data_IF_793162124439
#
_entry.id   IF_793162124439
#
_cell.length_a   1.000
_cell.length_b   1.000
_cell.length_c   1.000
_cell.angle_alpha   90.00
_cell.angle_beta   90.00
_cell.angle_gamma   90.00
#
_symmetry.space_group_name_H-M   'P 1'
#
loop_
_entity.id
_entity.type
_entity.pdbx_description
1 polymer ?
#
# COMPACT_ATOMS: atom_id res chain seq x y z
N UNK A 1 -40.05 9.22 6.97
CA UNK A 1 -41.44 9.33 6.78
C UNK A 1 -41.69 9.80 5.81
N UNK A 2 -43.36 9.55 5.78
CA UNK A 2 -44.16 9.72 4.81
C UNK A 2 -44.04 10.96 4.27
N UNK A 3 -44.26 11.16 2.67
CA UNK A 3 -45.74 10.56 2.00
C UNK A 3 -45.49 10.96 0.45
N UNK A 4 -45.86 10.40 -0.83
CA UNK A 4 -46.30 11.12 -1.87
C UNK A 4 -46.09 12.01 -2.89
N UNK A 5 -45.98 11.35 -4.39
CA UNK A 5 -46.86 11.41 -5.41
C UNK A 5 -47.35 12.68 -5.82
N UNK A 6 -47.10 13.20 -7.36
CA UNK A 6 -47.71 13.60 -7.88
C UNK A 6 -47.22 15.37 -8.61
N UNK A 7 -47.20 15.36 -9.95
CA UNK A 7 -47.91 15.94 -11.11
C UNK A 7 -47.09 15.86 -12.42
N UNK A 8 -47.57 16.23 -13.47
CA UNK A 8 -47.43 16.45 -14.92
C UNK A 8 -47.27 17.77 -15.24
N UNK A 9 -46.41 18.21 -16.14
CA UNK A 9 -46.36 19.42 -17.02
C UNK A 9 -44.89 19.33 -17.74
N UNK A 10 -44.95 19.20 -19.33
CA UNK A 10 -45.64 19.65 -20.14
C UNK A 10 -45.15 21.03 -21.13
N UNK A 11 -44.36 20.73 -22.19
CA UNK A 11 -44.00 21.38 -23.19
C UNK A 11 -43.71 20.29 -24.73
N UNK A 12 -44.58 20.42 -25.66
CA UNK A 12 -43.92 20.00 -26.76
C UNK A 12 -43.21 21.46 -27.24
N UNK A 13 -42.59 21.35 -28.33
CA UNK A 13 -41.98 22.52 -29.30
C UNK A 13 -41.83 21.68 -30.72
N UNK A 14 -42.76 21.63 -31.41
CA UNK A 14 -43.06 21.30 -32.68
C UNK A 14 -42.05 22.17 -33.59
N UNK A 15 -41.40 21.79 -34.41
CA UNK A 15 -41.37 22.74 -36.15
C UNK A 15 -40.96 21.88 -37.47
N UNK A 16 -41.86 21.90 -37.85
CA UNK A 16 -42.54 22.08 -39.52
C UNK A 16 -41.56 20.42 -39.83
N UNK A 17 -42.67 19.84 -41.43
CA UNK A 17 -43.04 19.30 -42.41
C UNK A 17 -42.00 20.76 -43.39
N UNK A 18 -42.34 19.76 -44.46
CA UNK A 18 -42.85 19.01 -45.91
C UNK A 18 -41.64 18.22 -45.98
N UNK A 19 -42.30 17.26 -47.24
CA UNK A 19 -43.17 17.33 -48.68
C UNK A 19 -43.41 15.86 -48.95
N UNK A 20 -43.99 15.69 -49.88
CA UNK A 20 -43.98 14.54 -50.99
C UNK A 20 -43.13 13.77 -51.78
N UNK A 21 -43.42 12.61 -52.16
CA UNK A 21 -44.63 11.47 -52.53
C UNK A 21 -43.53 10.11 -52.89
N UNK A 22 -44.71 9.52 -53.50
CA UNK A 22 -44.83 8.21 -54.05
C UNK A 22 -44.23 7.85 -54.86
N UNK A 23 -43.75 6.33 -55.38
CA UNK A 23 -44.17 5.49 -56.00
C UNK A 23 -44.00 4.29 -55.62
N UNK A 24 -44.95 3.44 -55.45
CA UNK A 24 -45.00 1.60 -55.62
C UNK A 24 -45.07 1.11 -56.78
N UNK A 25 -43.93 -0.08 -57.22
CA UNK A 25 -43.97 -0.82 -57.89
C UNK A 25 -43.57 -2.29 -58.18
N UNK A 26 -44.46 -3.15 -58.08
CA UNK A 26 -43.94 -4.77 -57.84
C UNK A 26 -45.36 -5.11 -58.90
N UNK A 27 -45.16 -6.67 -59.20
CA UNK A 27 -44.07 -7.55 -59.97
C UNK A 27 -43.76 -7.94 -61.21
N UNK A 28 -43.59 -9.63 -61.42
CA UNK A 28 -43.29 -10.35 -62.37
C UNK A 28 -42.23 -10.08 -63.30
N UNK A 29 -41.13 -10.95 -63.70
CA UNK A 29 -40.96 -12.22 -63.87
C UNK A 29 -39.80 -12.94 -64.19
N UNK A 30 -39.81 -14.47 -64.57
CA UNK A 30 -39.14 -14.95 -66.05
C UNK A 30 -37.79 -15.03 -65.97
N UNK A 31 -37.18 -16.43 -64.90
CA UNK A 31 -35.94 -17.37 -65.53
C UNK A 31 -35.34 -17.26 -67.06
N UNK A 32 -34.18 -17.16 -66.94
CA UNK A 32 -33.03 -18.04 -67.54
C UNK A 32 -31.99 -18.46 -67.94
N UNK A 33 -31.02 -19.53 -67.02
CA UNK A 33 -29.77 -20.25 -66.88
C UNK A 33 -29.02 -20.04 -68.27
N UNK A 34 -28.06 -19.30 -67.97
CA UNK A 34 -26.73 -19.19 -68.54
C UNK A 34 -25.41 -19.09 -67.71
N UNK A 35 -24.45 -20.13 -67.71
CA UNK A 35 -23.03 -20.00 -67.17
C UNK A 35 -22.08 -20.64 -69.32
N UNK A 36 -21.14 -20.14 -69.22
CA UNK A 36 -20.06 -20.51 -68.88
C UNK A 36 -18.57 -19.65 -69.14
N UNK A 37 -17.88 -20.06 -68.01
CA UNK A 37 -16.33 -19.82 -68.51
C UNK A 37 -15.48 -18.26 -68.47
N UNK A 38 -14.81 -18.65 -67.06
CA UNK A 38 -13.23 -18.45 -67.23
C UNK A 38 -13.16 -16.75 -67.80
N UNK A 39 -13.06 -15.92 -67.14
CA UNK A 39 -11.45 -15.49 -67.42
C UNK A 39 -10.54 -14.09 -66.23
N UNK A 40 -9.24 -14.61 -65.99
CA UNK A 40 -8.45 -14.35 -65.11
C UNK A 40 -7.64 -13.25 -65.00
N UNK A 41 -8.06 -11.98 -64.41
CA UNK A 41 -7.40 -11.17 -64.33
C UNK A 41 -7.29 -10.62 -62.58
N UNK A 42 -5.69 -10.49 -62.44
CA UNK A 42 -5.22 -9.90 -61.55
C UNK A 42 -5.00 -8.36 -61.25
N UNK A 43 -5.74 -8.57 -59.89
CA UNK A 43 -6.12 -6.70 -59.32
C UNK A 43 -5.16 -6.89 -58.15
N UNK A 44 -4.50 -5.83 -57.79
CA UNK A 44 -3.32 -5.63 -57.36
C UNK A 44 -3.59 -4.82 -55.41
N UNK A 45 -2.76 -6.01 -54.77
CA UNK A 45 -3.98 -5.71 -52.85
C UNK A 45 -3.54 -4.02 -52.60
N UNK A 46 -4.02 -3.48 -52.67
CA UNK A 46 -4.09 -2.06 -51.71
C UNK A 46 -3.73 -2.00 -50.74
N UNK A 47 -3.23 -2.50 -49.25
CA UNK A 47 -3.16 -2.40 -48.48
C UNK A 47 -3.47 -1.19 -47.78
N UNK A 48 -4.51 -1.20 -47.32
CA UNK A 48 -4.87 -0.05 -45.99
C UNK A 48 -4.49 -0.18 -44.86
N UNK A 49 -3.96 0.84 -44.12
CA UNK A 49 -2.94 0.63 -42.88
C UNK A 49 -4.30 0.64 -41.38
N UNK A 50 -3.71 -0.99 -41.05
CA UNK A 50 -4.68 -1.23 -39.72
C UNK A 50 -4.60 -0.53 -38.94
N UNK A 51 -5.64 0.44 -38.50
CA UNK A 51 -5.63 1.57 -37.29
C UNK A 51 -5.42 0.64 -36.15
N UNK A 52 -4.88 0.89 -35.01
CA UNK A 52 -4.62 0.32 -33.77
C UNK A 52 -6.01 -0.59 -32.99
N UNK A 53 -6.40 -1.43 -32.80
CA UNK A 53 -7.43 -1.79 -32.03
C UNK A 53 -7.69 -1.41 -30.84
N UNK A 54 -7.00 -0.70 -30.16
CA UNK A 54 -7.25 0.11 -28.76
C UNK A 54 -8.68 1.11 -29.00
N UNK A 55 -9.19 1.16 -29.71
CA UNK A 55 -10.48 2.20 -30.04
C UNK A 55 -11.60 1.47 -30.11
N UNK A 56 -11.68 0.11 -30.42
CA UNK A 56 -12.95 -0.34 -30.58
C UNK A 56 -14.04 -0.96 -29.07
N UNK A 57 -13.63 -0.88 -27.98
CA UNK A 57 -14.10 -0.92 -27.32
C UNK A 57 -14.76 0.04 -26.19
N UNK A 58 -15.09 0.87 -26.97
CA UNK A 58 -16.19 2.15 -26.15
C UNK A 58 -17.47 1.99 -26.90
N UNK A 59 -18.62 1.04 -27.38
CA UNK A 59 -19.64 1.09 -27.71
C UNK A 59 -20.03 -0.27 -27.65
N UNK A 60 -20.69 -0.85 -26.50
CA UNK A 60 -21.45 -1.79 -26.41
C UNK A 60 -22.65 -1.42 -25.20
N UNK A 61 -23.91 -1.58 -25.07
CA UNK A 61 -24.88 -1.91 -23.91
C UNK A 61 -24.98 -0.85 -22.82
N UNK A 62 -25.45 0.20 -23.15
CA UNK A 62 -25.24 1.38 -22.04
C UNK A 62 -26.02 1.40 -20.81
N UNK A 63 -26.72 1.11 -20.51
CA UNK A 63 -27.82 1.63 -19.29
C UNK A 63 -27.57 1.14 -18.01
N UNK A 64 -27.47 -0.51 -17.39
CA UNK A 64 -26.17 -0.97 -16.37
C UNK A 64 -25.25 -0.74 -15.97
N UNK A 65 -24.35 -0.97 -17.29
CA UNK A 65 -23.19 -1.10 -17.21
C UNK A 65 -22.44 0.87 -16.77
N UNK A 66 -23.49 1.59 -17.28
CA UNK A 66 -22.69 3.25 -17.12
C UNK A 66 -22.94 3.19 -15.55
N UNK A 67 -23.99 2.85 -15.20
CA UNK A 67 -23.93 2.64 -13.52
C UNK A 67 -22.70 2.55 -12.99
N UNK A 68 -22.30 1.26 -12.72
CA UNK A 68 -21.24 0.68 -12.50
C UNK A 68 -20.04 1.65 -12.70
N UNK A 69 -19.64 1.26 -14.00
CA UNK A 69 -18.81 2.36 -14.31
C UNK A 69 -18.55 4.09 -14.31
N UNK A 70 -19.59 4.53 -14.13
CA UNK A 70 -19.46 5.91 -13.88
C UNK A 70 -19.52 5.42 -12.09
N UNK A 71 -20.04 4.75 -10.91
CA UNK A 71 -19.68 4.67 -9.75
C UNK A 71 -17.53 4.13 -9.58
N UNK A 72 -17.12 3.44 -10.17
CA UNK A 72 -15.81 2.80 -10.41
C UNK A 72 -15.16 4.54 -11.23
N UNK A 73 -15.70 5.04 -12.36
CA UNK A 73 -14.89 6.41 -12.48
C UNK A 73 -15.07 7.54 -11.75
N UNK A 74 -16.11 7.30 -10.65
CA UNK A 74 -16.48 8.30 -10.12
C UNK A 74 -15.58 7.65 -8.67
N UNK A 75 -15.43 6.29 -8.40
CA UNK A 75 -14.30 6.36 -7.24
C UNK A 75 -13.19 6.84 -7.28
N UNK A 76 -12.70 5.98 -9.05
CA UNK A 76 -11.25 6.18 -9.56
C UNK A 76 -11.16 8.02 -9.26
N UNK A 77 -11.90 8.84 -9.74
CA UNK A 77 -11.92 10.17 -9.67
C UNK A 77 -11.81 11.08 -8.26
N UNK A 78 -12.74 10.47 -7.40
CA UNK A 78 -12.44 10.72 -6.04
C UNK A 78 -10.93 10.35 -5.38
N UNK A 79 -10.53 9.14 -5.76
CA UNK A 79 -9.39 8.78 -5.71
C UNK A 79 -7.97 9.93 -6.08
N UNK A 80 -8.20 10.01 -7.23
CA UNK A 80 -7.10 11.26 -7.91
C UNK A 80 -7.63 12.60 -7.09
N UNK A 81 -8.61 12.87 -6.91
CA UNK A 81 -8.61 14.00 -6.25
C UNK A 81 -8.45 13.77 -4.79
N UNK A 82 -8.16 13.07 -3.70
CA UNK A 82 -7.84 12.32 -2.55
C UNK A 82 -6.71 12.60 -2.76
N UNK A 83 -5.81 11.65 -3.47
CA UNK A 83 -4.57 11.29 -3.56
C UNK A 83 -3.70 13.26 -3.95
N UNK A 84 -4.39 13.82 -5.03
CA UNK A 84 -3.70 15.23 -5.23
C UNK A 84 -3.99 16.18 -3.95
N UNK A 85 -5.05 15.85 -3.38
CA UNK A 85 -5.79 16.85 -1.90
C UNK A 85 -4.20 15.94 -0.34
N UNK A 86 -3.76 14.85 -0.91
CA UNK A 86 -2.53 14.38 -0.65
C UNK A 86 -1.37 14.56 -0.04
N UNK A 87 -1.61 16.04 -1.07
CA UNK A 87 0.38 16.61 -1.62
C UNK A 87 0.25 17.92 -0.25
N UNK A 88 -0.40 17.90 0.44
CA UNK A 88 -0.13 18.90 2.05
C UNK A 88 0.05 17.70 3.59
N UNK A 89 -0.09 16.43 2.97
CA UNK A 89 0.47 15.46 3.96
C UNK A 89 1.66 14.71 3.69
N UNK A 90 2.19 14.57 2.81
CA UNK A 90 3.04 13.79 2.48
C UNK A 90 4.34 14.61 2.59
N UNK A 91 4.11 16.14 3.18
CA UNK A 91 5.61 16.69 2.83
C UNK A 91 6.36 16.65 3.84
N UNK A 92 7.72 16.26 3.83
CA UNK A 92 9.01 16.02 4.16
C UNK A 92 9.67 14.77 3.48
N UNK A 93 9.24 13.70 3.08
CA UNK A 93 9.80 12.93 2.76
C UNK A 93 10.28 12.97 1.45
N UNK A 94 10.45 13.36 -0.02
CA UNK A 94 10.61 13.60 -1.08
C UNK A 94 11.23 15.04 -1.65
N UNK A 95 12.46 15.15 -1.91
CA UNK A 95 12.94 16.37 -2.50
C UNK A 95 12.34 16.65 -4.14
N UNK A 96 11.96 18.18 -3.83
CA UNK A 96 11.41 18.39 -4.83
C UNK A 96 12.15 18.79 -6.57
N UNK A 97 13.02 18.10 -6.45
CA UNK A 97 13.93 17.90 -7.63
C UNK A 97 13.27 16.89 -8.76
N UNK A 98 12.67 15.58 -8.11
CA UNK A 98 12.02 14.90 -9.03
C UNK A 98 10.98 15.90 -9.72
N UNK A 99 9.99 16.52 -9.38
CA UNK A 99 9.17 17.05 -9.46
C UNK A 99 9.27 18.00 -11.02
N UNK A 100 10.66 19.05 -10.83
CA UNK A 100 10.89 19.92 -11.47
C UNK A 100 11.42 19.20 -12.91
N UNK A 101 11.60 18.13 -12.98
CA UNK A 101 11.63 17.28 -14.16
C UNK A 101 10.53 17.61 -14.99
N UNK A 102 9.56 17.02 -14.62
CA UNK A 102 8.26 16.77 -15.30
C UNK A 102 7.96 18.64 -15.97
N UNK A 103 7.89 19.37 -14.70
CA UNK A 103 7.33 21.02 -15.42
C UNK A 103 8.33 21.74 -16.30
N UNK A 104 9.35 21.02 -16.39
CA UNK A 104 10.33 21.79 -17.40
C UNK A 104 10.39 21.14 -18.74
N UNK A 105 9.27 20.44 -19.30
CA UNK A 105 8.98 20.59 -20.83
C UNK A 105 8.05 21.19 -21.59
N UNK A 106 7.54 22.32 -21.00
CA UNK A 106 6.66 23.35 -22.30
C UNK A 106 7.30 24.55 -21.76
N UNK A 107 7.94 25.08 -22.94
CA UNK A 107 8.41 26.57 -23.44
C UNK A 107 9.93 26.66 -23.19
N UNK A 108 10.21 27.20 -24.44
CA UNK A 108 11.42 27.34 -24.30
C UNK A 108 12.23 28.71 -23.93
N UNK A 109 13.75 28.66 -23.84
CA UNK A 109 14.26 30.13 -23.48
C UNK A 109 15.36 30.17 -22.73
N UNK A 110 16.44 30.11 -23.06
CA UNK A 110 17.79 30.81 -22.48
C UNK A 110 18.17 30.44 -20.92
N UNK A 111 19.66 30.63 -21.37
CA UNK A 111 21.03 30.23 -19.99
C UNK A 111 21.51 31.80 -18.99
N UNK A 112 22.64 31.59 -18.94
CA UNK A 112 23.68 31.04 -18.74
C UNK A 112 24.54 31.00 -17.22
N UNK A 113 25.72 30.67 -17.30
CA UNK A 113 26.79 30.67 -16.16
C UNK A 113 26.49 30.35 -14.70
N UNK A 114 27.03 30.20 -13.39
CA UNK A 114 28.61 29.44 -13.64
C UNK A 114 29.15 28.93 -12.50
N UNK A 115 29.81 28.00 -11.98
CA UNK A 115 30.30 27.66 -10.59
C UNK A 115 31.60 28.06 -10.23
N UNK A 116 31.93 27.73 -8.78
CA UNK A 116 33.24 27.71 -7.84
C UNK A 116 32.51 26.79 -6.71
N UNK A 117 33.88 26.76 -6.04
CA UNK A 117 35.22 26.26 -6.72
C UNK A 117 35.76 26.59 -4.70
N UNK A 118 36.80 26.07 -4.43
CA UNK A 118 37.78 26.01 -3.84
C UNK A 118 37.16 25.16 -2.30
N UNK A 119 37.91 24.70 -1.41
CA UNK A 119 38.83 24.06 -1.15
C UNK A 119 40.26 24.77 -0.10
N UNK A 120 40.07 24.33 1.18
CA UNK A 120 41.65 24.58 1.64
C UNK A 120 41.47 23.99 2.97
N UNK A 121 43.51 23.58 3.27
CA UNK A 121 43.25 22.66 4.41
C UNK A 121 44.17 23.52 5.61
N UNK A 122 44.02 22.91 6.37
CA UNK A 122 45.02 22.23 7.78
C UNK A 122 45.06 22.25 9.28
N UNK A 123 46.33 21.49 9.75
CA UNK A 123 46.90 21.30 10.93
C UNK A 123 46.31 20.69 12.23
N UNK A 124 46.57 19.90 12.43
CA UNK A 124 47.22 19.28 13.55
C UNK A 124 46.97 19.73 15.28
N UNK A 125 46.57 18.86 15.98
CA UNK A 125 47.92 19.07 17.04
C UNK A 125 47.57 17.73 18.08
N UNK A 126 48.90 17.37 18.51
CA UNK A 126 49.45 15.79 18.77
C UNK A 126 49.67 15.91 20.60
N UNK A 127 49.69 15.00 21.09
CA UNK A 127 50.44 14.69 22.70
C UNK A 127 50.03 13.26 22.67
N UNK A 128 50.83 12.73 23.09
CA UNK A 128 51.50 11.16 23.94
C UNK A 128 51.33 11.31 25.30
N UNK A 129 51.09 10.57 26.03
CA UNK A 129 50.73 8.88 26.56
C UNK A 129 51.44 8.80 27.64
N UNK A 130 51.05 7.35 28.26
CA UNK A 130 51.01 7.02 29.49
C UNK A 130 50.42 5.40 29.97
N UNK A 131 51.16 4.24 29.49
CA UNK A 131 51.07 3.14 30.48
C UNK A 131 51.35 2.96 31.74
N UNK A 132 51.14 2.82 32.78
CA UNK A 132 51.32 1.80 33.71
C UNK A 132 50.55 0.28 34.16
N UNK A 133 51.49 0.05 35.03
CA UNK A 133 50.80 -1.52 34.99
C UNK A 133 51.25 -2.01 37.15
N UNK A 134 50.19 -2.83 37.55
CA UNK A 134 50.52 -3.77 38.40
C UNK A 134 50.70 -3.12 39.67
N UNK A 135 50.19 -3.94 41.05
CA UNK A 135 50.52 -4.40 42.06
C UNK A 135 49.30 -5.29 42.98
N UNK A 136 49.80 -6.07 43.74
CA UNK A 136 48.62 -6.89 44.41
C UNK A 136 48.65 -6.86 46.05
N UNK A 137 47.51 -6.89 46.58
CA UNK A 137 47.43 -7.50 48.18
C UNK A 137 47.80 -6.42 49.50
N UNK A 138 46.96 -6.52 50.61
CA UNK A 138 46.10 -7.72 50.77
C UNK A 138 45.11 -7.51 51.55
N UNK A 139 44.14 -8.81 52.10
CA UNK A 139 42.90 -8.93 52.67
C UNK A 139 42.63 -7.70 53.99
N UNK A 140 41.14 -6.88 53.60
CA UNK A 140 40.47 -6.52 55.02
C UNK A 140 39.08 -7.76 55.22
N UNK A 141 38.36 -8.26 56.51
CA UNK A 141 37.50 -9.01 56.29
C UNK A 141 36.81 -8.67 56.18
N UNK A 142 35.81 -10.05 55.96
CA UNK A 142 34.22 -10.21 55.48
C UNK A 142 33.05 -9.11 56.65
N UNK A 143 32.87 -7.66 56.05
CA UNK A 143 31.74 -7.43 56.33
C UNK A 143 30.53 -8.35 55.93
N UNK A 144 29.99 -8.91 56.63
CA UNK A 144 28.60 -9.63 56.18
C UNK A 144 27.58 -8.52 55.72
N UNK A 145 27.59 -7.96 54.73
CA UNK A 145 26.57 -7.40 54.09
C UNK A 145 25.08 -7.51 54.36
N UNK A 146 24.82 -7.30 55.29
CA UNK A 146 22.98 -7.71 55.42
C UNK A 146 22.15 -7.01 54.05
N UNK A 147 21.57 -7.49 53.35
CA UNK A 147 20.37 -6.94 52.70
C UNK A 147 19.83 -5.44 52.88
N UNK A 148 20.50 -4.52 52.82
CA UNK A 148 19.75 -2.89 53.03
C UNK A 148 18.49 -3.35 52.30
N UNK A 149 17.55 -3.36 52.95
CA UNK A 149 15.89 -2.71 53.02
C UNK A 149 15.77 -1.80 51.87
N UNK A 150 15.92 -1.94 50.59
CA UNK A 150 16.03 -0.70 49.87
C UNK A 150 14.67 -0.19 50.31
N UNK A 151 14.06 1.18 50.82
CA UNK A 151 12.98 1.77 50.42
C UNK A 151 12.35 1.47 49.42
N UNK A 152 10.92 0.85 49.20
CA UNK A 152 10.04 0.76 48.39
C UNK A 152 9.54 2.39 47.55
N UNK A 153 10.82 3.26 47.28
CA UNK A 153 10.35 4.73 46.81
C UNK A 153 9.31 4.68 45.71
N UNK A 154 8.07 4.57 46.05
CA UNK A 154 7.06 5.11 45.00
C UNK A 154 7.28 5.79 43.92
N UNK A 155 6.84 5.99 43.18
CA UNK A 155 6.95 7.74 42.32
C UNK A 155 6.05 8.12 42.03
N UNK A 156 6.03 9.32 42.29
CA UNK A 156 4.56 10.17 41.66
C UNK A 156 4.95 10.40 39.98
N UNK A 157 3.43 10.17 39.45
CA UNK A 157 3.06 10.41 38.46
C UNK A 157 2.10 11.26 37.90
N UNK A 158 2.23 12.45 37.45
CA UNK A 158 1.68 13.09 36.97
C UNK A 158 1.19 13.32 35.16
N UNK A 159 0.10 13.44 35.19
CA UNK A 159 -0.17 13.19 33.43
C UNK A 159 -0.81 14.88 33.38
N UNK A 160 -0.60 15.46 32.49
CA UNK A 160 -1.10 16.63 31.75
C UNK A 160 -0.97 16.41 30.48
N UNK A 161 -2.26 17.12 30.02
CA UNK A 161 -2.92 17.81 28.95
C UNK A 161 -1.77 18.16 27.79
N UNK A 162 -1.20 17.53 26.72
CA UNK A 162 -0.02 17.72 25.98
C UNK A 162 -0.32 19.21 25.00
N UNK A 163 -1.92 19.84 25.06
CA UNK A 163 -1.89 21.13 24.48
C UNK A 163 -1.97 22.35 25.70
N UNK A 164 -3.18 21.95 26.66
CA UNK A 164 -3.77 22.82 27.02
C UNK A 164 -2.87 22.83 28.40
N UNK A 165 -1.96 21.57 28.87
CA UNK A 165 -1.13 21.66 29.88
C UNK A 165 -1.70 21.51 31.74
N UNK A 166 -3.24 21.17 30.82
CA UNK A 166 -3.97 21.12 32.19
C UNK A 166 -3.59 19.52 33.40
N UNK A 167 -3.87 19.79 34.11
CA UNK A 167 -3.44 18.33 34.62
C UNK A 167 -4.82 17.74 34.97
N UNK A 168 -4.43 16.53 34.40
CA UNK A 168 -5.65 15.15 34.10
C UNK A 168 -5.38 14.36 35.13
N UNK A 169 -4.45 13.67 35.75
CA UNK A 169 -4.23 13.04 36.67
C UNK A 169 -3.09 12.95 37.54
N UNK A 170 -3.17 12.43 38.47
CA UNK A 170 -2.09 12.65 39.30
C UNK A 170 -1.94 10.79 39.92
N UNK A 171 -1.17 10.51 40.14
CA UNK A 171 -1.09 8.28 40.30
C UNK A 171 0.30 8.56 41.81
N UNK A 172 -0.24 8.23 42.92
CA UNK A 172 0.83 8.93 43.80
C UNK A 172 1.73 7.59 44.60
N UNK A 173 1.46 6.13 43.89
CA UNK A 173 1.91 5.33 43.91
C UNK A 173 2.29 4.25 43.13
N UNK A 174 3.11 5.00 42.14
CA UNK A 174 3.86 4.20 41.08
C UNK A 174 5.38 3.51 41.24
N UNK A 175 5.23 2.01 41.35
CA UNK A 175 6.42 0.87 41.32
C UNK A 175 7.31 1.65 40.37
N UNK A 176 8.81 2.21 41.02
CA UNK A 176 9.57 2.46 39.99
C UNK A 176 9.80 1.19 38.81
N UNK A 177 9.60 0.07 38.81
CA UNK A 177 9.50 -0.60 37.61
C UNK A 177 8.70 -1.00 36.77
N UNK A 178 7.08 0.15 36.84
CA UNK A 178 6.15 0.06 36.43
C UNK A 178 6.43 0.64 35.03
N UNK A 179 5.67 -0.24 33.59
CA UNK A 179 5.93 0.20 32.73
C UNK A 179 4.84 1.26 32.05
N UNK A 180 5.03 2.16 31.14
CA UNK A 180 4.58 3.06 30.47
C UNK A 180 3.16 1.98 30.19
N UNK A 181 2.99 1.15 29.57
CA UNK A 181 1.61 0.17 29.35
C UNK A 181 1.35 -0.01 30.76
N UNK A 182 1.15 -0.21 32.06
CA UNK A 182 1.18 -0.36 33.37
C UNK A 182 0.39 0.55 33.74
N UNK A 183 0.86 2.23 33.31
CA UNK A 183 0.70 3.76 33.66
C UNK A 183 -0.75 4.13 33.43
N UNK A 184 -0.79 3.75 31.54
CA UNK A 184 -1.82 4.03 30.45
C UNK A 184 -3.22 3.13 31.31
N UNK A 185 -2.92 1.77 32.09
CA UNK A 185 -4.04 0.93 31.92
C UNK A 185 -4.43 1.89 33.44
N UNK A 186 -3.08 1.97 34.64
CA UNK A 186 -3.96 3.32 35.76
C UNK A 186 -4.55 4.28 35.33
N UNK A 187 -4.05 5.16 34.19
CA UNK A 187 -4.86 6.31 33.53
C UNK A 187 -6.27 5.94 33.01
N UNK A 188 -6.44 4.38 32.33
CA UNK A 188 -8.01 4.20 32.08
C UNK A 188 -8.58 4.20 32.73
N UNK A 189 -8.47 3.68 34.50
CA UNK A 189 -9.25 3.02 35.34
C UNK A 189 -9.39 4.83 35.86
N UNK A 190 -8.87 5.45 35.61
CA UNK A 190 -9.59 6.93 36.31
C UNK A 190 -10.46 7.61 34.80
N UNK A 191 -9.95 7.47 33.74
CA UNK A 191 -10.69 8.11 32.96
C UNK A 191 -11.03 7.02 31.73
N UNK A 192 -12.29 6.31 31.77
CA UNK A 192 -12.41 5.02 30.87
C UNK A 192 -12.98 5.68 29.29
N UNK A 193 -13.11 6.96 28.99
CA UNK A 193 -13.04 7.18 27.88
C UNK A 193 -11.77 7.36 26.71
N UNK A 194 -10.38 7.06 27.66
CA UNK A 194 -9.34 7.14 27.20
C UNK A 194 -8.53 5.50 27.52
N UNK A 195 -8.60 4.67 26.75
CA UNK A 195 -8.57 3.45 26.95
C UNK A 195 -6.72 3.12 26.45
N UNK A 196 -5.97 2.52 26.39
CA UNK A 196 -4.57 2.35 26.34
C UNK A 196 -3.84 2.92 25.18
N UNK A 197 -4.27 1.91 24.63
CA UNK A 197 -4.25 2.16 22.64
C UNK A 197 -4.70 3.37 22.48
N UNK A 198 -5.45 4.14 22.72
CA UNK A 198 -5.88 5.63 22.43
C UNK A 198 -4.75 6.52 23.30
N UNK A 199 -4.24 6.32 23.64
CA UNK A 199 -3.24 7.03 24.70
C UNK A 199 -1.88 7.15 23.90
N UNK A 200 -1.03 8.31 23.70
CA UNK A 200 -0.06 9.05 23.66
C UNK A 200 1.02 9.49 24.51
N UNK A 201 1.50 8.50 25.31
CA UNK A 201 2.64 9.33 26.65
C UNK A 201 3.54 9.95 26.20
N UNK A 202 4.07 10.58 26.46
CA UNK A 202 5.41 11.72 25.74
C UNK A 202 6.15 12.71 27.17
N UNK A 203 7.40 12.38 27.19
CA UNK A 203 8.40 13.15 28.17
C UNK A 203 7.88 14.97 27.64
N UNK A 204 7.87 15.32 26.62
CA UNK A 204 7.25 16.49 26.31
C UNK A 204 6.49 16.63 25.06
N UNK A 205 5.47 17.61 25.50
CA UNK A 205 4.39 17.96 24.64
C UNK A 205 4.54 17.59 23.10
N UNK A 206 5.66 17.95 22.50
CA UNK A 206 6.45 17.94 21.17
C UNK A 206 7.12 16.47 20.65
N UNK A 207 7.48 16.36 21.51
CA UNK A 207 8.32 15.17 21.97
C UNK A 207 7.71 13.48 21.60
N UNK A 208 9.07 12.63 21.01
CA UNK A 208 8.46 11.14 20.64
C UNK A 208 7.56 10.76 21.89
N UNK A 209 6.27 9.96 21.43
CA UNK A 209 5.63 8.85 22.11
C UNK A 209 6.53 7.93 22.87
N UNK A 210 6.42 7.57 24.21
CA UNK A 210 6.92 6.59 24.85
C UNK A 210 6.75 5.43 24.61
N UNK A 211 7.31 4.00 24.39
CA UNK A 211 6.39 2.85 23.92
C UNK A 211 5.87 2.37 24.96
N UNK A 212 4.94 1.27 25.23
CA UNK A 212 4.76 0.59 26.18
C UNK A 212 5.20 0.03 27.01
N UNK A 213 6.38 -1.11 26.82
CA UNK A 213 7.45 -1.39 27.16
C UNK A 213 8.90 -0.45 27.99
N UNK A 214 8.50 0.98 27.83
CA UNK A 214 9.74 1.26 28.82
C UNK A 214 9.22 1.74 30.21
N UNK A 215 10.18 1.58 30.95
CA UNK A 215 10.23 1.40 32.32
C UNK A 215 10.57 2.83 33.25
N UNK A 216 9.53 3.10 33.82
CA UNK A 216 9.81 4.29 34.48
C UNK A 216 10.85 4.91 34.94
N UNK A 217 11.70 4.43 36.10
CA UNK A 217 13.12 4.32 36.45
C UNK A 217 14.04 4.15 35.30
N UNK A 218 14.00 3.91 34.08
CA UNK A 218 14.80 4.24 33.10
C UNK A 218 14.89 4.91 32.14
N UNK A 219 13.52 6.18 32.49
CA UNK A 219 13.22 7.45 31.98
C UNK A 219 14.17 8.77 32.68
N UNK A 220 14.76 9.78 32.14
CA UNK A 220 14.69 10.98 33.00
C UNK A 220 14.25 11.55 33.16
N UNK A 221 13.17 11.11 34.39
CA UNK A 221 12.46 11.57 35.72
C UNK A 221 12.67 11.83 36.88
N UNK A 222 12.33 12.09 37.57
CA UNK A 222 13.50 12.51 39.16
C UNK A 222 11.99 11.70 39.92
N UNK A 223 11.50 11.99 41.12
CA UNK A 223 10.51 11.21 42.01
C UNK A 223 9.35 12.16 41.44
N UNK A 224 9.53 13.08 40.74
CA UNK A 224 8.03 12.71 40.38
C UNK A 224 8.42 13.38 38.66
N UNK A 225 7.12 12.42 38.05
CA UNK A 225 7.29 12.16 36.74
C UNK A 225 6.36 12.77 35.90
N UNK A 226 6.28 13.58 35.28
CA UNK A 226 5.48 14.76 34.19
C UNK A 226 5.18 14.42 33.09
N UNK A 227 4.38 13.62 33.15
CA UNK A 227 3.90 13.39 31.59
C UNK A 227 3.19 13.57 30.52
N UNK A 228 2.94 14.05 29.28
CA UNK A 228 2.16 14.66 28.29
C UNK A 228 1.16 14.03 27.82
N UNK A 229 -0.03 13.48 28.09
CA UNK A 229 -1.33 12.75 27.02
C UNK A 229 -1.72 13.53 25.71
N UNK A 230 -1.26 12.53 25.06
CA UNK A 230 -2.10 13.34 23.53
C UNK A 230 -3.01 12.30 23.61
N UNK A 231 -4.25 12.26 23.07
CA UNK A 231 -5.55 11.67 22.51
C UNK A 231 -5.33 11.44 20.67
N UNK A 232 -5.04 10.28 20.61
CA UNK A 232 -4.90 9.55 19.12
C UNK A 232 -6.05 9.36 18.24
N UNK A 233 -7.08 9.37 19.22
CA UNK A 233 -8.74 9.10 18.65
C UNK A 233 -8.70 7.49 18.69
N UNK A 234 -10.19 7.58 18.38
CA UNK A 234 -10.22 5.63 18.04
C UNK A 234 -9.12 5.29 17.08
N UNK A 235 -8.61 4.30 17.93
CA UNK A 235 -7.61 3.14 16.98
C UNK A 235 -8.40 1.60 17.16
N UNK A 236 -7.36 1.10 15.94
CA UNK A 236 -8.11 -0.42 15.23
C UNK A 236 -6.80 -1.30 15.51
N UNK A 237 -6.70 -2.94 16.07
CA UNK A 237 -5.44 -2.98 15.75
C UNK A 237 -4.87 -3.57 14.37
N UNK A 238 -3.83 -3.60 14.11
CA UNK A 238 -3.14 -3.70 12.78
C UNK A 238 -3.43 -5.03 12.07
N UNK A 239 -3.77 -6.15 12.96
CA UNK A 239 -4.30 -7.50 12.86
C UNK A 239 -5.89 -7.30 11.84
N UNK A 240 -6.41 -6.61 12.31
CA UNK A 240 -7.98 -6.17 12.26
C UNK A 240 -8.05 -5.36 10.54
N UNK A 241 -6.99 -4.66 10.98
CA UNK A 241 -7.00 -3.99 9.73
C UNK A 241 -6.50 -4.25 8.33
N UNK A 242 -5.45 -5.43 8.14
CA UNK A 242 -4.79 -6.67 7.23
C UNK A 242 -5.94 -7.22 6.71
N UNK A 243 -6.51 -7.98 7.80
CA UNK A 243 -7.56 -8.66 7.63
C UNK A 243 -8.77 -8.16 6.54
N UNK A 244 -9.02 -6.81 7.04
CA UNK A 244 -10.18 -6.11 6.17
C UNK A 244 -9.77 -5.86 4.89
N UNK A 245 -8.72 -5.00 4.34
CA UNK A 245 -7.81 -4.69 3.88
C UNK A 245 -7.88 -5.67 2.58
N UNK A 246 -7.43 -6.94 3.21
CA UNK A 246 -7.30 -8.36 2.04
C UNK A 246 -8.11 -9.63 2.24
N UNK A 247 -9.34 -9.29 2.89
CA UNK A 247 -10.47 -10.30 2.83
C UNK A 247 -11.38 -9.34 1.54
N UNK A 248 -11.34 -8.26 1.72
CA UNK A 248 -12.32 -7.31 0.81
C UNK A 248 -12.25 -7.78 -0.87
N UNK A 249 -10.68 -7.80 -1.14
CA UNK A 249 -10.43 -7.60 -2.82
C UNK A 249 -10.49 -9.26 -2.87
N UNK A 250 -10.26 -10.25 -2.30
CA UNK A 250 -10.75 -11.64 -2.22
C UNK A 250 -12.46 -11.93 -2.68
N UNK A 251 -12.96 -11.81 -1.92
CA UNK A 251 -14.59 -11.68 -1.66
C UNK A 251 -14.77 -10.96 -2.97
N UNK A 252 -14.63 -9.71 -3.26
CA UNK A 252 -15.13 -8.53 -4.50
C UNK A 252 -14.44 -9.49 -5.53
N UNK A 253 -13.10 -9.98 -6.01
CA UNK A 253 -13.07 -10.80 -6.91
C UNK A 253 -13.54 -11.78 -7.56
N UNK A 254 -14.35 -12.94 -5.81
CA UNK A 254 -14.48 -13.62 -6.76
C UNK A 254 -16.28 -13.33 -6.64
N UNK A 255 -16.62 -12.51 -6.32
CA UNK A 255 -18.14 -11.97 -7.05
C UNK A 255 -17.99 -11.57 -8.32
N UNK A 256 -17.11 -11.34 -9.00
CA UNK A 256 -16.68 -11.04 -10.65
C UNK A 256 -16.65 -12.11 -11.28
N UNK A 257 -15.87 -12.83 -10.49
CA UNK A 257 -15.77 -14.11 -11.36
C UNK A 257 -16.74 -15.25 -11.28
N UNK A 258 -17.77 -15.16 -10.71
CA UNK A 258 -18.75 -15.95 -10.46
C UNK A 258 -20.01 -15.37 -11.05
N UNK A 259 -19.51 -14.13 -11.70
CA UNK A 259 -20.64 -13.57 -12.30
C UNK A 259 -21.58 -13.52 -11.74
N UNK A 260 -21.89 -13.00 -10.54
CA UNK A 260 -23.23 -12.64 -9.21
C UNK A 260 -24.06 -11.99 -10.62
N UNK A 261 -25.48 -12.00 -10.39
CA UNK A 261 -26.26 -11.13 -10.93
C UNK A 261 -26.41 -9.70 -10.77
N UNK A 262 -27.02 -8.81 -11.34
CA UNK A 262 -26.80 -7.53 -11.17
C UNK A 262 -25.28 -6.69 -12.00
N UNK A 263 -24.25 -7.81 -11.82
CA UNK A 263 -22.80 -7.39 -12.06
C UNK A 263 -22.25 -7.15 -13.98
N UNK A 264 -23.16 -7.98 -14.57
CA UNK A 264 -23.16 -8.17 -16.17
C UNK A 264 -24.68 -8.08 -16.39
N UNK A 265 -24.94 -8.14 -17.93
CA UNK A 265 -26.04 -9.12 -18.80
C UNK A 265 -27.25 -10.10 -17.92
N UNK A 266 -27.99 -10.41 -17.81
CA UNK A 266 -28.71 -11.02 -17.64
C UNK A 266 -28.37 -12.65 -18.20
N UNK A 267 -28.04 -12.92 -19.34
CA UNK A 267 -27.49 -13.86 -19.60
C UNK A 267 -26.18 -13.95 -19.55
N UNK A 268 -25.76 -13.79 -18.46
CA UNK A 268 -24.23 -13.66 -18.13
C UNK A 268 -24.00 -14.37 -17.11
N UNK A 269 -25.48 -14.22 -16.00
CA UNK A 269 -25.05 -14.26 -14.50
C UNK A 269 -24.86 -16.08 -14.14
N UNK A 270 -24.14 -16.37 -13.10
CA UNK A 270 -23.75 -17.61 -13.28
C UNK A 270 -22.66 -18.41 -14.53
N UNK A 271 -22.62 -17.94 -15.75
CA UNK A 271 -21.89 -18.29 -16.41
C UNK A 271 -20.20 -18.06 -16.54
N UNK A 272 -19.64 -19.31 -16.96
CA UNK A 272 -18.28 -20.00 -16.90
C UNK A 272 -17.56 -18.92 -18.08
N UNK A 273 -16.32 -18.28 -18.12
CA UNK A 273 -15.67 -17.87 -19.00
C UNK A 273 -15.21 -18.85 -19.76
N UNK A 274 -14.88 -18.96 -21.24
CA UNK A 274 -14.59 -19.71 -21.79
C UNK A 274 -12.69 -19.67 -21.79
N UNK A 275 -12.11 -18.59 -21.59
CA UNK A 275 -10.74 -18.80 -21.67
C UNK A 275 -10.02 -19.12 -20.40
N UNK A 276 -8.94 -19.72 -20.06
CA UNK A 276 -8.32 -20.58 -19.10
C UNK A 276 -7.37 -19.47 -18.17
N UNK A 277 -6.76 -18.71 -18.85
CA UNK A 277 -5.84 -17.23 -18.89
C UNK A 277 -6.99 -16.68 -17.27
N UNK A 278 -8.98 -16.14 -17.53
CA UNK A 278 -9.39 -15.94 -16.32
C UNK A 278 -9.84 -16.95 -15.09
N UNK A 279 -9.49 -18.41 -15.43
CA UNK A 279 -9.67 -18.87 -14.39
C UNK A 279 -7.99 -19.16 -13.74
N UNK A 280 -6.52 -19.24 -14.18
CA UNK A 280 -5.67 -18.62 -13.66
C UNK A 280 -5.67 -17.36 -12.89
N UNK A 281 -6.15 -16.15 -13.49
CA UNK A 281 -6.09 -14.97 -13.12
C UNK A 281 -7.23 -15.02 -11.50
N UNK A 282 -7.93 -15.50 -11.41
CA UNK A 282 -8.84 -15.48 -10.10
C UNK A 282 -7.75 -16.83 -9.01
N UNK A 283 -7.08 -17.49 -9.77
CA UNK A 283 -6.97 -18.74 -8.97
C UNK A 283 -5.25 -17.51 -8.18
N UNK A 284 -4.75 -17.08 -9.19
CA UNK A 284 -3.21 -16.19 -8.74
C UNK A 284 -3.80 -14.97 -7.80
N UNK A 285 -4.77 -14.73 -8.05
CA UNK A 285 -5.17 -12.91 -7.35
C UNK A 285 -5.47 -14.11 -6.12
N UNK A 286 -6.35 -15.13 -5.60
CA UNK A 286 -7.43 -15.70 -5.06
C UNK A 286 -5.93 -16.18 -3.95
N UNK A 287 -4.92 -16.87 -4.59
CA UNK A 287 -4.05 -17.29 -3.79
C UNK A 287 -2.98 -16.21 -2.93
N UNK A 288 -2.48 -14.85 -3.78
CA UNK A 288 -1.70 -13.99 -3.16
C UNK A 288 -2.92 -13.35 -1.90
N UNK A 289 -4.25 -12.92 -2.17
CA UNK A 289 -4.68 -12.70 -0.85
C UNK A 289 -4.97 -13.20 0.25
N UNK A 290 -4.89 -14.93 -0.36
CA UNK A 290 -5.27 -16.03 0.86
C UNK A 290 -3.56 -15.82 1.43
N UNK A 291 -2.94 -16.04 0.83
CA UNK A 291 -1.43 -15.66 1.26
C UNK A 291 -1.66 -14.77 2.43
N UNK A 292 -1.79 -13.83 1.89
CA UNK A 292 -1.80 -12.09 2.65
C UNK A 292 -2.25 -12.14 4.20
N UNK A 293 -3.74 -13.19 3.79
CA UNK A 293 -4.61 -13.15 5.24
C UNK A 293 -3.60 -13.96 6.58
N UNK A 294 -3.77 -15.03 5.39
CA UNK A 294 -2.60 -16.56 6.09
C UNK A 294 -1.25 -15.67 6.84
N UNK A 295 -0.52 -14.67 6.27
CA UNK A 295 0.71 -14.41 6.61
C UNK A 295 0.27 -12.98 7.90
N UNK A 296 -0.66 -12.38 7.78
CA UNK A 296 -1.24 -11.54 8.56
C UNK A 296 -1.56 -12.24 9.83
N UNK A 297 -2.14 -13.09 10.16
CA UNK A 297 -2.87 -14.14 11.41
C UNK A 297 -1.06 -14.87 11.68
N UNK A 298 -0.92 -15.49 10.71
CA UNK A 298 0.26 -16.37 11.86
C UNK A 298 1.49 -15.86 11.18
N UNK A 299 1.87 -15.08 10.22
CA UNK A 299 3.93 -14.74 10.44
C UNK A 299 4.19 -13.11 11.11
N UNK A 300 3.33 -11.91 10.59
CA UNK A 300 3.87 -11.06 10.72
C UNK A 300 3.64 -10.68 12.58
N UNK A 301 4.68 -10.08 13.04
CA UNK A 301 4.82 -9.30 14.26
C UNK A 301 4.65 -7.95 14.27
N UNK A 302 3.78 -7.34 14.30
CA UNK A 302 3.34 -5.95 14.61
C UNK A 302 3.99 -4.97 15.68
N UNK A 303 4.80 -3.93 15.77
CA UNK A 303 5.51 -3.26 16.70
C UNK A 303 4.58 -2.68 17.24
N UNK A 304 3.81 -1.79 16.81
CA UNK A 304 2.82 -0.76 17.20
C UNK A 304 1.62 -1.82 17.24
N UNK A 305 0.51 -1.66 17.97
CA UNK A 305 -0.76 -2.66 17.98
C UNK A 305 -1.65 -1.91 17.24
N UNK A 306 -1.45 -0.92 17.04
CA UNK A 306 -2.70 -0.03 16.28
C UNK A 306 -2.50 1.01 15.27
N UNK A 307 -3.50 1.56 14.40
CA UNK A 307 -3.35 2.49 13.67
C UNK A 307 -5.14 3.31 14.02
N UNK A 308 -4.89 4.60 13.79
CA UNK A 308 -5.96 5.40 13.44
C UNK A 308 -7.34 4.89 12.79
N UNK A 309 -8.48 4.85 13.43
CA UNK A 309 -9.57 3.83 12.53
C UNK A 309 -10.06 4.38 11.29
N UNK A 310 -9.98 5.75 11.05
CA UNK A 310 -10.18 6.78 10.02
C UNK A 310 -9.63 6.20 8.63
N UNK A 311 -7.75 5.52 8.83
CA UNK A 311 -7.37 4.89 7.76
C UNK A 311 -7.83 4.04 7.09
N UNK A 312 -8.90 3.18 7.56
CA UNK A 312 -9.07 1.50 7.25
C UNK A 312 -10.05 2.29 6.03
N UNK A 313 -10.62 2.90 5.76
CA UNK A 313 -11.39 3.69 5.03
C UNK A 313 -10.63 3.85 3.69
N UNK A 314 -9.41 4.81 3.63
CA UNK A 314 -8.98 4.75 2.71
C UNK A 314 -7.87 3.74 2.16
N UNK A 315 -7.59 2.45 3.16
CA UNK A 315 -7.01 1.20 2.80
C UNK A 315 -7.53 0.22 1.70
N UNK A 316 -8.90 0.22 2.59
CA UNK A 316 -10.41 -0.55 2.12
C UNK A 316 -10.64 -0.18 0.82
N UNK A 317 -10.73 1.28 0.29
CA UNK A 317 -11.22 1.96 -0.47
C UNK A 317 -10.07 1.90 -1.99
N UNK A 318 -9.05 1.76 -1.37
CA UNK A 318 -8.09 1.77 -2.56
C UNK A 318 -7.90 0.29 -2.97
N UNK A 319 -7.52 -0.68 -1.89
CA UNK A 319 -7.34 -2.16 -2.55
C UNK A 319 -9.02 -2.82 -3.32
N UNK A 320 -10.10 -1.87 -2.17
CA UNK A 320 -11.09 -3.10 -2.69
C UNK A 320 -11.64 -2.55 -4.53
N UNK A 321 -11.09 -0.68 -4.48
CA UNK A 321 -11.59 -0.12 -5.63
C UNK A 321 -11.14 -0.75 -6.72
N UNK A 322 -9.67 -1.16 -6.51
CA UNK A 322 -8.84 -1.85 -7.67
C UNK A 322 -9.04 -3.10 -7.76
N UNK A 323 -9.37 -4.18 -7.07
CA UNK A 323 -10.02 -5.29 -6.99
C UNK A 323 -10.94 -5.39 -7.82
N UNK A 324 -12.23 -4.33 -7.53
CA UNK A 324 -13.56 -4.87 -8.56
C UNK A 324 -13.13 -3.73 -9.80
N UNK A 325 -12.15 -3.13 -10.14
CA UNK A 325 -12.16 -2.79 -11.71
C UNK A 325 -11.49 -3.88 -12.25
N UNK A 326 -10.33 -4.46 -11.69
CA UNK A 326 -9.50 -5.39 -12.59
C UNK A 326 -10.49 -6.69 -13.12
N UNK A 327 -11.33 -6.84 -11.61
CA UNK A 327 -11.79 -7.78 -11.62
C UNK A 327 -13.38 -8.22 -12.74
N UNK A 328 -13.67 -6.60 -12.85
CA UNK A 328 -14.49 -6.40 -13.72
C UNK A 328 -14.43 -6.90 -15.42
N UNK A 329 -13.22 -6.18 -15.55
CA UNK A 329 -12.38 -6.24 -17.06
C UNK A 329 -11.76 -7.60 -16.90
N UNK A 330 -11.31 -8.65 -16.16
CA UNK A 330 -10.52 -10.03 -16.31
C UNK A 330 -11.76 -10.91 -16.73
N UNK A 331 -13.12 -10.77 -15.94
CA UNK A 331 -13.82 -11.49 -16.05
C UNK A 331 -14.92 -11.39 -16.53
N UNK A 332 -15.18 -10.15 -18.05
CA UNK A 332 -16.22 -9.51 -18.19
C UNK A 332 -16.38 -10.64 -19.81
N UNK A 333 -17.83 -11.07 -20.21
CA UNK A 333 -17.50 -12.09 -21.06
C UNK A 333 -17.41 -11.33 -22.41
N UNK A 334 -16.65 -10.46 -22.89
CA UNK A 334 -16.31 -9.89 -24.05
C UNK A 334 -14.63 -9.82 -23.53
N UNK A 335 -13.78 -10.36 -22.31
CA UNK A 335 -12.70 -10.20 -22.54
C UNK A 335 -12.00 -11.45 -23.49
N UNK A 336 -10.69 -10.98 -23.99
CA UNK A 336 -9.92 -11.15 -24.91
C UNK A 336 -8.94 -11.52 -24.29
N UNK A 337 -8.39 -12.61 -24.59
CA UNK A 337 -6.64 -13.08 -23.72
C UNK A 337 -5.74 -12.15 -24.37
N UNK A 338 -4.46 -12.38 -24.00
CA UNK A 338 -3.24 -12.07 -24.14
C UNK A 338 -2.66 -12.07 -25.92
N UNK A 339 -2.37 -11.08 -26.46
CA UNK A 339 -1.85 -10.79 -27.94
C UNK A 339 -1.07 -12.25 -27.90
N UNK A 340 0.25 -12.60 -27.16
CA UNK A 340 0.89 -13.36 -27.24
C UNK A 340 0.91 -14.95 -26.96
N UNK A 341 -0.25 -15.16 -26.43
CA UNK A 341 -0.95 -16.56 -26.45
C UNK A 341 -0.29 -17.13 -24.87
N UNK A 342 -0.54 -18.06 -25.15
CA UNK A 342 0.29 -19.34 -24.52
C UNK A 342 1.44 -19.26 -23.68
N UNK A 343 2.62 -18.99 -24.22
CA UNK A 343 3.65 -18.72 -24.37
C UNK A 343 4.07 -17.43 -22.74
N UNK A 344 3.36 -16.10 -23.13
CA UNK A 344 3.31 -14.97 -22.32
C UNK A 344 2.45 -15.23 -21.17
N UNK A 345 1.06 -16.04 -20.79
CA UNK A 345 0.77 -16.00 -19.91
C UNK A 345 1.62 -17.03 -18.96
N UNK A 346 2.25 -18.53 -19.56
CA UNK A 346 2.74 -19.35 -18.86
C UNK A 346 4.05 -18.51 -18.06
N UNK A 347 4.96 -17.85 -19.26
CA UNK A 347 6.26 -17.26 -18.57
C UNK A 347 5.27 -16.12 -17.41
N UNK A 348 4.62 -15.62 -17.31
CA UNK A 348 3.80 -14.36 -16.37
C UNK A 348 3.32 -15.22 -15.30
N UNK A 349 2.93 -16.22 -15.18
CA UNK A 349 2.99 -17.13 -14.03
C UNK A 349 4.05 -17.76 -13.60
N UNK A 350 5.09 -18.05 -14.05
CA UNK A 350 6.21 -18.59 -13.53
C UNK A 350 6.60 -17.10 -12.65
N UNK A 351 7.41 -16.10 -13.69
CA UNK A 351 7.04 -14.85 -12.72
C UNK A 351 6.25 -14.33 -11.69
N UNK A 352 4.96 -14.64 -11.49
CA UNK A 352 4.05 -14.67 -10.48
C UNK A 352 4.28 -15.35 -8.91
N UNK A 353 4.48 -16.76 -9.54
CA UNK A 353 4.40 -17.80 -8.72
C UNK A 353 6.27 -17.54 -7.69
N UNK A 354 6.85 -17.29 -8.53
CA UNK A 354 8.34 -17.25 -8.06
C UNK A 354 8.68 -15.93 -7.00
N UNK A 355 7.92 -14.77 -7.45
CA UNK A 355 7.75 -13.55 -6.91
C UNK A 355 7.03 -13.48 -5.71
N UNK A 356 5.25 -14.33 -5.38
CA UNK A 356 4.70 -14.85 -4.25
C UNK A 356 6.06 -16.01 -3.13
N UNK A 357 6.72 -16.71 -3.44
CA UNK A 357 7.53 -17.19 -2.97
C UNK A 357 8.43 -16.78 -1.95
N UNK A 358 8.92 -15.80 -2.99
CA UNK A 358 10.08 -15.19 -3.05
C UNK A 358 9.30 -14.05 -1.41
N UNK A 359 8.38 -13.48 -1.34
CA UNK A 359 7.65 -12.44 -0.92
C UNK A 359 7.70 -13.10 0.55
N UNK A 360 6.53 -14.14 0.18
CA UNK A 360 6.25 -14.73 1.47
C UNK A 360 8.63 -15.40 2.66
N UNK A 361 9.09 -15.99 1.77
CA UNK A 361 10.13 -15.98 1.93
C UNK A 361 11.32 -14.99 2.90
N UNK A 362 10.66 -13.95 2.22
CA UNK A 362 10.95 -12.42 3.01
C UNK A 362 9.69 -12.06 4.25
N UNK A 363 8.74 -12.11 4.09
CA UNK A 363 7.97 -12.03 5.63
C UNK A 363 8.57 -12.88 6.61
N UNK A 364 8.86 -14.13 6.26
CA UNK A 364 9.71 -15.09 7.39
C UNK A 364 10.55 -15.29 7.98
N UNK A 365 11.43 -14.23 6.82
CA UNK A 365 12.74 -14.04 7.48
C UNK A 365 13.05 -12.43 8.23
N UNK A 366 11.81 -11.97 8.16
CA UNK A 366 11.44 -10.35 9.09
C UNK A 366 11.26 -10.84 10.20
N UNK A 367 10.16 -12.03 9.97
CA UNK A 367 9.30 -12.25 11.64
C UNK A 367 10.71 -13.27 12.55
N UNK A 368 11.64 -13.92 11.61
CA UNK A 368 12.29 -14.34 12.43
C UNK A 368 13.60 -13.25 13.16
N UNK A 369 13.66 -12.42 12.71
CA UNK A 369 14.62 -11.24 13.01
C UNK A 369 13.87 -10.80 14.45
N UNK A 370 13.03 -11.09 15.11
CA UNK A 370 11.75 -10.42 16.15
C UNK A 370 11.52 -11.93 16.60
N UNK A 371 11.78 -12.42 17.85
CA UNK A 371 11.85 -13.18 18.91
C UNK A 371 10.35 -13.25 18.96
N UNK A 372 9.77 -14.10 19.47
CA UNK A 372 8.38 -14.13 20.88
C UNK A 372 8.80 -13.11 21.61
N UNK A 373 7.56 -12.07 21.96
CA UNK A 373 7.98 -11.10 22.97
C UNK A 373 8.84 -9.28 22.67
N UNK A 374 9.56 -9.76 21.77
CA UNK A 374 10.43 -9.13 21.33
C UNK A 374 9.99 -7.79 20.21
N UNK A 375 10.23 -6.52 20.95
CA UNK A 375 9.76 -5.36 19.64
C UNK A 375 10.97 -4.71 18.77
N UNK A 376 12.37 -5.22 19.30
CA UNK A 376 13.53 -4.79 19.09
C UNK A 376 13.80 -4.93 16.92
N UNK A 377 14.80 -3.75 16.51
CA UNK A 377 14.88 -3.91 15.33
C UNK A 377 15.81 -4.60 15.29
N UNK A 378 16.48 -5.21 14.05
CA UNK A 378 17.11 -5.36 13.62
C UNK A 378 17.57 -5.27 11.80
N UNK A 379 18.77 -5.40 11.54
CA UNK A 379 19.23 -4.93 10.29
C UNK A 379 19.08 -6.85 10.00
N UNK A 380 18.14 -7.08 8.49
CA UNK A 380 18.00 -8.11 8.00
C UNK A 380 18.97 -8.42 6.84
N UNK A 381 19.19 -9.71 7.10
CA UNK A 381 20.69 -10.20 5.94
C UNK A 381 19.85 -11.21 5.37
N UNK A 382 20.98 -11.77 4.98
CA UNK A 382 21.18 -12.81 3.97
C UNK A 382 20.83 -14.18 4.78
N UNK A 383 19.44 -15.62 4.63
CA UNK A 383 19.44 -16.64 5.16
C UNK A 383 20.02 -17.83 4.19
N UNK A 384 19.85 -19.05 4.93
CA UNK A 384 20.35 -20.23 3.85
C UNK A 384 18.81 -20.05 2.74
N UNK A 385 18.19 -19.45 2.67
CA UNK A 385 17.00 -19.56 1.80
C UNK A 385 17.65 -18.44 0.50
N UNK A 386 17.36 -18.38 -0.76
CA UNK A 386 18.15 -17.81 -1.71
C UNK A 386 17.11 -16.93 -2.31
N UNK A 387 16.01 -17.26 -1.89
CA UNK A 387 14.99 -15.78 -1.78
C UNK A 387 15.41 -14.90 -0.69
N UNK A 388 16.05 -14.95 0.10
CA UNK A 388 16.27 -13.86 0.82
C UNK A 388 17.71 -13.55 1.02
N UNK A 389 18.52 -13.62 -0.26
CA UNK A 389 19.88 -13.18 -0.90
C UNK A 389 19.89 -11.85 -1.40
N UNK A 390 18.50 -11.49 -2.31
CA UNK A 390 18.53 -10.29 -2.45
C UNK A 390 18.38 -8.72 -1.71
N UNK A 391 18.58 -9.40 -0.05
CA UNK A 391 18.55 -8.40 1.13
C UNK A 391 20.33 -7.48 0.81
N UNK A 392 21.57 -8.58 0.21
CA UNK A 392 22.44 -7.98 -0.19
C UNK A 392 22.13 -6.54 -0.64
N UNK A 393 21.48 -6.62 -1.46
CA UNK A 393 21.53 -5.38 -2.64
C UNK A 393 20.24 -4.54 -2.32
N UNK A 394 18.88 -4.59 -1.34
CA UNK A 394 17.97 -3.99 -1.37
C UNK A 394 17.30 -3.94 -0.18
N UNK A 395 16.89 -3.14 0.77
CA UNK A 395 16.57 -2.91 1.87
C UNK A 395 15.03 -3.24 2.30
N UNK A 396 14.48 -3.30 1.23
CA UNK A 396 12.47 -4.17 1.56
C UNK A 396 12.67 -5.09 0.42
N UNK A 397 13.03 -6.20 0.43
CA UNK A 397 12.87 -7.12 -0.51
C UNK A 397 11.50 -8.04 -0.85
N UNK A 398 11.03 -7.57 0.33
CA UNK A 398 9.41 -7.99 0.12
C UNK A 398 8.30 -7.17 -0.90
N UNK A 399 8.64 -5.67 -0.81
CA UNK A 399 8.07 -4.71 -2.02
C UNK A 399 8.51 -5.29 -3.56
N UNK A 400 10.04 -5.57 -3.84
CA UNK A 400 10.68 -5.47 -4.61
C UNK A 400 9.62 -7.00 -5.50
N UNK A 401 9.69 -8.39 -4.55
CA UNK A 401 8.61 -9.33 -4.80
C UNK A 401 7.35 -8.83 -4.75
N UNK A 402 7.00 -8.16 -3.88
CA UNK A 402 5.21 -7.80 -4.37
C UNK A 402 4.92 -6.79 -5.62
N UNK A 403 6.33 -6.61 -5.87
CA UNK A 403 6.11 -5.58 -7.49
C UNK A 403 6.64 -6.89 -8.63
N UNK A 404 7.15 -7.76 -8.60
CA UNK A 404 7.72 -8.56 -9.70
C UNK A 404 6.51 -9.48 -9.42
N UNK A 405 5.77 -10.01 -8.30
CA UNK A 405 4.38 -10.23 -8.70
C UNK A 405 3.21 -9.64 -9.47
N UNK A 406 2.86 -8.96 -9.65
CA UNK A 406 1.69 -7.67 -9.93
C UNK A 406 2.35 -7.06 -11.24
N UNK A 407 3.51 -7.45 -11.86
CA UNK A 407 4.29 -7.27 -12.82
C UNK A 407 3.72 -8.49 -13.95
N UNK A 408 4.15 -9.53 -13.25
CA UNK A 408 3.37 -10.85 -13.56
C UNK A 408 2.14 -10.61 -13.82
N UNK A 409 1.36 -10.61 -13.00
CA UNK A 409 -0.06 -11.01 -13.20
C UNK A 409 -0.34 -9.81 -13.92
N UNK A 410 0.24 -8.78 -14.04
CA UNK A 410 -0.10 -7.50 -15.78
C UNK A 410 0.18 -7.89 -16.46
N UNK A 411 1.08 -8.80 -17.03
CA UNK A 411 1.50 -9.59 -18.37
C UNK A 411 0.26 -10.58 -18.62
N UNK A 412 0.38 -11.75 -17.37
CA UNK A 412 -0.32 -12.74 -17.72
C UNK A 412 -2.01 -12.10 -17.68
N UNK A 413 -2.27 -11.33 -17.43
CA UNK A 413 -3.81 -10.85 -17.80
C UNK A 413 -4.12 -9.95 -18.75
N UNK A 414 -2.84 -9.17 -19.95
CA UNK A 414 -2.67 -8.14 -20.13
C UNK A 414 -3.43 -7.18 -20.20
N UNK A 415 -3.78 -6.72 -18.82
CA UNK A 415 -5.42 -6.14 -18.54
C UNK A 415 -5.09 -4.97 -18.10
N UNK A 416 -5.41 -3.46 -18.53
CA UNK A 416 -4.79 -2.29 -18.15
C UNK A 416 -4.90 -1.54 -16.34
N UNK A 417 -6.00 -1.85 -16.09
CA UNK A 417 -6.39 -1.84 -14.68
C UNK A 417 -5.51 -2.22 -13.77
N UNK A 418 -5.03 -3.43 -14.24
CA UNK A 418 -4.17 -4.46 -13.52
C UNK A 418 -2.94 -3.53 -13.61
N UNK A 419 -1.79 -3.15 -14.42
CA UNK A 419 -1.15 -1.93 -15.17
C UNK A 419 -1.08 -1.12 -14.02
N UNK A 420 -2.56 -0.24 -14.61
CA UNK A 420 -2.56 0.75 -13.36
C UNK A 420 -2.48 0.54 -11.32
N UNK A 421 -3.19 -0.32 -10.93
CA UNK A 421 -2.82 -1.00 -9.67
C UNK A 421 -1.33 -1.37 -9.68
N UNK A 422 -0.23 -1.85 -10.19
CA UNK A 422 1.00 -1.99 -10.20
C UNK A 422 1.69 -0.91 -10.27
N UNK A 423 1.27 0.22 -11.26
CA UNK A 423 1.85 1.04 -10.81
C UNK A 423 1.91 2.43 -10.21
N UNK A 424 0.31 2.40 -9.29
CA UNK A 424 0.22 3.43 -7.88
C UNK A 424 1.07 2.61 -6.78
N UNK A 425 0.40 1.22 -6.52
CA UNK A 425 1.41 0.56 -5.75
C UNK A 425 2.97 0.60 -5.74
N UNK A 426 3.50 0.49 -6.83
CA UNK A 426 5.02 0.67 -7.04
C UNK A 426 5.79 2.13 -6.38
N UNK A 427 4.53 3.01 -6.60
CA UNK A 427 5.11 4.68 -5.95
C UNK A 427 4.63 4.41 -4.31
N UNK A 428 3.84 3.97 -3.84
CA UNK A 428 3.44 3.62 -2.90
C UNK A 428 4.17 3.23 -1.91
N UNK A 429 4.89 2.14 -2.49
CA UNK A 429 5.82 0.88 -2.03
C UNK A 429 6.87 1.52 -1.94
N UNK A 430 7.60 2.14 -3.03
CA UNK A 430 8.62 3.20 -2.98
C UNK A 430 8.89 3.81 -1.94
N UNK A 431 8.04 5.23 -1.67
CA UNK A 431 8.25 6.22 -1.07
C UNK A 431 7.88 5.53 0.78
N UNK A 432 6.88 3.99 0.94
CA UNK A 432 7.51 3.53 2.64
C UNK A 432 8.87 2.71 2.36
N UNK A 433 9.30 2.56 1.24
CA UNK A 433 10.68 1.77 0.94
C UNK A 433 11.84 3.24 1.43
N UNK A 434 11.88 4.07 0.77
CA UNK A 434 12.70 5.22 1.27
C UNK A 434 12.81 5.86 2.45
N UNK A 435 11.88 5.70 3.10
CA UNK A 435 11.31 6.19 4.39
C UNK A 435 12.21 5.01 5.66
N UNK A 436 12.05 3.49 5.15
CA UNK A 436 12.29 2.59 6.01
C UNK A 436 13.79 2.41 6.18
N UNK A 437 14.50 2.67 4.83
CA UNK A 437 15.66 2.78 4.18
C UNK A 437 16.72 3.59 5.12
N UNK A 438 16.15 5.05 4.78
CA UNK A 438 16.31 6.17 5.84
C UNK A 438 16.57 5.75 7.22
N UNK A 439 15.43 5.30 7.79
CA UNK A 439 15.25 4.52 9.24
C UNK A 439 16.12 3.71 9.54
N UNK A 440 17.17 2.97 8.09
CA UNK A 440 18.06 2.01 8.88
C UNK A 440 19.30 2.48 8.81
N UNK A 441 19.15 3.68 7.87
CA UNK A 441 21.00 4.36 7.99
C UNK A 441 21.02 5.30 9.22
N UNK A 442 19.73 6.06 9.41
CA UNK A 442 20.22 6.33 10.84
C UNK A 442 20.49 5.99 12.58
N UNK A 443 19.74 4.70 12.56
CA UNK A 443 19.73 3.64 13.26
C UNK A 443 20.80 2.70 13.60
N UNK A 444 21.33 2.22 12.61
CA UNK A 444 22.34 1.27 12.60
C UNK A 444 23.60 1.99 11.62
N UNK A 445 24.87 2.47 12.61
CA UNK A 445 25.64 2.76 12.10
C UNK A 445 26.93 1.51 10.84
N UNK A 446 26.10 0.51 11.29
CA UNK A 446 26.99 -0.29 10.40
C UNK A 446 26.12 -1.24 9.22
N UNK A 447 25.01 -0.02 8.59
CA UNK A 447 24.20 -0.56 7.86
C UNK A 447 25.13 -0.19 6.27
N UNK A 448 24.88 -1.68 5.48
CA UNK A 448 25.62 -1.59 4.17
C UNK A 448 24.99 -1.03 2.99
N UNK A 449 26.11 0.38 2.66
CA UNK A 449 25.56 1.32 2.42
C UNK A 449 25.08 1.14 0.17
N UNK A 450 25.70 -0.21 -0.25
CA UNK A 450 25.11 -0.42 -1.22
C UNK A 450 23.69 -0.89 -1.51
N UNK A 451 22.76 -0.77 -0.55
CA UNK A 451 21.46 -1.27 -0.64
C UNK A 451 20.64 -0.02 -0.55
N UNK A 452 19.96 -0.42 -2.31
CA UNK A 452 18.79 0.38 -2.39
C UNK A 452 17.28 0.04 -1.63
N UNK A 453 16.60 0.71 -1.78
CA UNK A 453 15.35 0.90 -1.11
C UNK A 453 14.55 -0.45 -1.42
N UNK A 454 13.93 -0.32 -3.01
CA UNK A 454 13.13 -1.48 -3.59
C UNK A 454 13.53 -2.02 -4.90
N UNK A 455 14.25 -1.25 -5.26
CA UNK A 455 15.09 -2.02 -6.88
C UNK A 455 16.53 -1.39 -6.15
N UNK A 456 17.60 -2.89 -7.47
CA UNK A 456 18.68 -2.48 -6.60
C UNK A 456 19.14 -1.56 -7.87
N UNK A 457 20.04 -0.77 -7.21
CA UNK A 457 20.90 -0.06 -8.30
C UNK A 457 20.35 1.30 -9.28
N UNK A 458 18.52 0.94 -8.86
CA UNK A 458 18.21 2.16 -9.73
C UNK A 458 17.47 3.68 -8.84
N UNK A 459 16.87 3.19 -7.13
CA UNK A 459 16.48 3.89 -6.46
C UNK A 459 17.30 4.13 -5.11
#
# INVERSE_FOLDING_TARGET
MFWFRESLNGRMLQKNSFVLQHINGHPIGLTSNIHPLNESHETKNHMKPKIPQWQQLQHCNIHSSRSWQNICNSVFGTLTQIFGKLDHVFDNQVPATIWRFWKRKTLPGDTPFHPTGCGLSFTTNTTSAGMFAGVSSPSLGKVILVPSFQPFFTSTVEILDAKTKDKLCFLDKVEPNATIGEIKSMFHKSHPQWYPARQSIRLDPKGKSLKDEDVLQHLPVGTTATFYFRDLGAQISWVTVFLTEYAGPLLIYLMFYFRVPFIYAPKYDFTTSKHWVVHLACMCHSFHYVKRLLETLFVHRFSHGTMPLRNIFKNCTYYWGFAAWMAYYINHPLYTPPIYGEQQIRLALIVFLFCQIGNFSIHIALRNLRPPGSKTRKIPYPTKNPFTWIFLLVSCPNYTYELGSWLGFTLMTQCLPVAAFTLVGFIQMTVWAKGKHRSYLKEFRDYPTLRSPILPFIL
#
